data_IF_098869845950
#
_entry.id   IF_098869845950
#
_cell.length_a   1.000
_cell.length_b   1.000
_cell.length_c   1.000
_cell.angle_alpha   90.00
_cell.angle_beta   90.00
_cell.angle_gamma   90.00
#
_symmetry.space_group_name_H-M   'P 1'
#
loop_
_entity.id
_entity.type
_entity.pdbx_description
1 polymer ?
#
# COMPACT_ATOMS: atom_id res chain seq x y z
N UNK A 1 -9.87 -6.54 -30.13
CA UNK A 1 -8.85 -6.17 -29.03
C UNK A 1 -9.56 -6.63 -27.51
N UNK A 2 -8.72 -7.66 -26.89
CA UNK A 2 -9.30 -8.34 -26.02
C UNK A 2 -9.91 -7.70 -24.72
N UNK A 3 -11.31 -8.00 -24.00
CA UNK A 3 -11.99 -7.45 -23.14
C UNK A 3 -10.98 -7.92 -21.86
N UNK A 4 -10.65 -6.50 -21.61
CA UNK A 4 -9.77 -6.67 -19.82
C UNK A 4 -10.46 -8.23 -18.84
N UNK A 5 -9.95 -8.96 -18.47
CA UNK A 5 -10.41 -9.65 -17.15
C UNK A 5 -11.38 -8.62 -16.18
N UNK A 6 -12.33 -8.92 -15.73
CA UNK A 6 -13.31 -8.72 -14.58
C UNK A 6 -12.47 -8.97 -13.40
N UNK A 7 -12.92 -8.35 -12.25
CA UNK A 7 -12.64 -8.76 -10.69
C UNK A 7 -13.36 -9.99 -10.41
N UNK A 8 -14.44 -10.37 -11.22
CA UNK A 8 -15.69 -11.25 -11.09
C UNK A 8 -15.17 -12.52 -11.80
N UNK A 9 -14.48 -12.29 -13.05
CA UNK A 9 -14.31 -13.52 -13.55
C UNK A 9 -12.62 -13.91 -13.20
N UNK A 10 -12.41 -12.97 -12.67
CA UNK A 10 -10.54 -13.27 -12.07
C UNK A 10 -11.48 -13.95 -10.78
N UNK A 11 -12.03 -13.80 -9.62
CA UNK A 11 -12.59 -14.10 -8.66
C UNK A 11 -13.19 -15.98 -8.89
N UNK A 12 -14.23 -16.11 -9.94
CA UNK A 12 -14.22 -17.17 -10.37
C UNK A 12 -13.09 -17.72 -10.38
N UNK A 13 -12.02 -17.81 -11.56
CA UNK A 13 -10.74 -18.75 -11.91
C UNK A 13 -10.05 -18.90 -11.18
N UNK A 14 -10.08 -17.95 -10.12
CA UNK A 14 -9.37 -17.93 -8.25
C UNK A 14 -10.10 -19.55 -7.56
N UNK A 15 -11.60 -19.05 -7.28
CA UNK A 15 -11.92 -20.49 -7.36
C UNK A 15 -11.99 -21.15 -7.51
N UNK A 16 -12.09 -21.45 -8.50
CA UNK A 16 -11.92 -22.82 -9.60
C UNK A 16 -10.52 -23.34 -9.13
N UNK A 17 -9.51 -22.20 -8.88
CA UNK A 17 -8.12 -22.64 -9.22
C UNK A 17 -7.93 -23.48 -7.16
N UNK A 18 -8.52 -22.55 -6.51
CA UNK A 18 -8.37 -23.12 -5.10
C UNK A 18 -9.11 -23.99 -4.42
N UNK A 19 -10.38 -24.09 -5.02
CA UNK A 19 -11.66 -24.64 -4.40
C UNK A 19 -12.09 -24.07 -3.04
N UNK A 20 -11.92 -22.75 -3.08
CA UNK A 20 -12.02 -22.07 -2.12
C UNK A 20 -13.13 -20.67 -2.40
N UNK A 21 -14.13 -20.59 -1.80
CA UNK A 21 -14.71 -19.54 -1.75
C UNK A 21 -14.91 -17.80 -1.20
N UNK A 22 -14.64 -17.47 -2.22
CA UNK A 22 -13.55 -15.85 -1.95
C UNK A 22 -13.99 -15.17 -0.63
N UNK A 23 -15.63 -15.33 -0.82
CA UNK A 23 -16.50 -14.70 0.62
C UNK A 23 -16.01 -15.07 1.67
N UNK A 24 -15.31 -16.55 2.10
CA UNK A 24 -14.91 -16.69 3.18
C UNK A 24 -13.84 -17.04 3.43
N UNK A 25 -12.89 -17.02 1.96
CA UNK A 25 -11.50 -16.83 2.63
C UNK A 25 -10.87 -15.27 3.01
N UNK A 26 -9.89 -15.65 4.26
CA UNK A 26 -9.34 -14.79 4.39
C UNK A 26 -7.79 -13.98 4.13
N UNK A 27 -7.77 -14.40 2.73
CA UNK A 27 -7.05 -14.25 1.61
C UNK A 27 -7.21 -14.90 0.08
N UNK A 28 -7.09 -13.62 -0.77
CA UNK A 28 -7.67 -13.43 -1.87
C UNK A 28 -6.52 -13.17 -3.38
N UNK A 29 -6.17 -14.03 -4.03
CA UNK A 29 -4.96 -13.30 -4.59
C UNK A 29 -5.12 -13.35 -6.07
N UNK A 30 -5.30 -12.26 -6.81
CA UNK A 30 -5.69 -11.93 -8.02
C UNK A 30 -4.71 -11.27 -8.66
N UNK A 31 -3.21 -11.65 -8.30
CA UNK A 31 -2.13 -10.92 -9.20
C UNK A 31 -1.92 -11.33 -10.50
N UNK A 32 -1.45 -10.75 -11.59
CA UNK A 32 -1.14 -11.57 -12.70
C UNK A 32 -1.93 -11.99 -13.68
N UNK A 33 -3.47 -11.24 -13.61
CA UNK A 33 -4.44 -11.66 -14.29
C UNK A 33 -4.11 -11.64 -15.97
N UNK A 34 -4.53 -12.84 -16.65
CA UNK A 34 -4.33 -12.89 -18.00
C UNK A 34 -5.47 -12.93 -19.17
N UNK A 35 -6.55 -11.80 -19.10
CA UNK A 35 -5.71 -10.44 -19.60
C UNK A 35 -6.09 -9.54 -18.95
N UNK A 36 -5.22 -8.20 -18.12
CA UNK A 36 -4.66 -7.84 -16.66
C UNK A 36 -6.40 -7.20 -16.51
N UNK A 37 -6.12 -6.61 -15.11
CA UNK A 37 -7.30 -6.36 -14.34
C UNK A 37 -7.33 -4.61 -14.96
N UNK A 38 -7.98 -4.07 -15.67
CA UNK A 38 -8.00 -2.89 -15.92
C UNK A 38 -8.90 -1.42 -14.53
N UNK A 39 -9.52 -2.09 -14.03
CA UNK A 39 -10.33 -1.49 -13.23
C UNK A 39 -11.11 -2.30 -12.09
N UNK A 40 -11.33 -1.87 -10.79
CA UNK A 40 -11.57 -2.45 -9.86
C UNK A 40 -13.06 -2.40 -9.76
N UNK A 41 -13.92 -3.39 -10.13
CA UNK A 41 -15.15 -3.44 -9.80
C UNK A 41 -15.91 -3.74 -8.06
N UNK A 42 -17.16 -3.83 -8.57
CA UNK A 42 -17.97 -4.15 -6.94
C UNK A 42 -18.34 -5.52 -6.70
N UNK A 43 -17.66 -6.07 -7.44
CA UNK A 43 -17.79 -7.60 -6.82
C UNK A 43 -16.50 -8.01 -6.27
N UNK A 44 -15.48 -7.11 -5.58
CA UNK A 44 -14.70 -6.69 -4.39
C UNK A 44 -15.58 -6.77 -3.42
N UNK A 45 -16.71 -6.43 -2.66
CA UNK A 45 -17.83 -6.60 -2.10
C UNK A 45 -18.02 -7.48 -1.33
N UNK A 46 -17.60 -8.46 -2.37
CA UNK A 46 -18.06 -10.11 -1.88
C UNK A 46 -17.10 -10.40 -0.94
N UNK A 47 -15.86 -9.85 -0.78
CA UNK A 47 -14.72 -10.43 0.45
C UNK A 47 -15.04 -9.91 1.83
N UNK A 48 -15.94 -10.18 1.98
CA UNK A 48 -16.12 -9.34 3.66
C UNK A 48 -15.62 -10.53 4.53
N UNK A 49 -14.74 -11.35 4.61
CA UNK A 49 -13.70 -11.80 5.23
C UNK A 49 -12.65 -11.88 4.64
N UNK A 50 -12.13 -11.08 3.57
CA UNK A 50 -10.51 -10.75 3.16
C UNK A 50 -9.95 -9.91 4.20
N UNK A 51 -8.39 -10.87 4.83
CA UNK A 51 -8.09 -9.65 5.54
C UNK A 51 -6.60 -9.39 4.36
N UNK A 52 -6.22 -9.75 3.35
CA UNK A 52 -5.48 -9.86 2.57
C UNK A 52 -5.71 -9.74 1.01
N UNK A 53 -5.80 -9.13 0.13
CA UNK A 53 -6.07 -8.87 -0.83
C UNK A 53 -4.96 -8.34 -2.01
N UNK A 54 -4.48 -9.07 -2.91
CA UNK A 54 -3.59 -9.28 -4.16
C UNK A 54 -4.19 -8.87 -5.15
N UNK A 55 -3.92 -7.66 -5.50
CA UNK A 55 -4.17 -7.07 -6.87
C UNK A 55 -3.15 -6.89 -7.99
N UNK A 56 -1.47 -7.47 -7.63
CA UNK A 56 -0.46 -6.95 -8.21
C UNK A 56 -0.46 -7.07 -9.65
N UNK A 57 0.27 -6.83 -10.09
CA UNK A 57 1.04 -6.94 -11.72
C UNK A 57 -0.39 -6.71 -12.57
N UNK A 58 -1.04 -6.24 -12.59
CA UNK A 58 -2.24 -5.55 -13.25
C UNK A 58 -2.45 -3.85 -13.94
N UNK A 59 -3.35 -3.77 -14.65
CA UNK A 59 -3.11 -2.30 -15.12
C UNK A 59 -4.35 -1.27 -15.13
N UNK A 60 -4.51 -1.44 -13.47
CA UNK A 60 -5.58 -1.08 -12.55
C UNK A 60 -4.97 0.49 -12.20
N UNK A 61 -5.65 1.92 -12.68
CA UNK A 61 -5.64 2.95 -12.95
C UNK A 61 -5.74 3.99 -11.65
N UNK A 62 -7.33 3.32 -11.15
CA UNK A 62 -8.07 3.91 -9.75
C UNK A 62 -8.38 2.77 -9.06
N UNK A 63 -7.64 3.09 -7.99
CA UNK A 63 -8.61 2.34 -6.53
C UNK A 63 -9.83 3.01 -6.21
N UNK A 64 -10.82 1.76 -6.32
CA UNK A 64 -12.46 2.34 -6.07
C UNK A 64 -12.94 0.57 -5.35
N UNK A 65 -14.15 0.86 -5.03
CA UNK A 65 -15.51 -0.52 -4.76
C UNK A 65 -14.55 -1.14 -3.67
N UNK A 66 -13.74 -0.51 -2.52
CA UNK A 66 -13.43 -1.45 -1.16
C UNK A 66 -15.00 -1.27 -0.06
N UNK A 67 -15.32 -0.77 -0.28
CA UNK A 67 -16.59 -0.88 0.54
C UNK A 67 -16.98 -1.68 1.39
N UNK A 68 -16.84 -2.97 1.03
CA UNK A 68 -17.12 -4.45 1.64
C UNK A 68 -15.94 -5.06 2.25
N UNK A 69 -14.71 -4.56 2.01
CA UNK A 69 -14.01 -5.10 2.70
C UNK A 69 -13.25 -5.00 4.20
N UNK A 70 -14.38 -4.90 5.23
CA UNK A 70 -14.17 -4.52 6.40
C UNK A 70 -13.18 -4.71 7.60
N UNK A 71 -12.42 -5.95 7.08
CA UNK A 71 -11.56 -6.73 7.59
C UNK A 71 -10.19 -6.72 6.75
N UNK A 72 -9.78 -5.66 5.83
CA UNK A 72 -8.72 -5.95 5.25
C UNK A 72 -7.51 -5.38 5.84
N UNK A 73 -6.27 -6.04 5.72
CA UNK A 73 -4.82 -5.55 6.76
C UNK A 73 -4.17 -5.03 5.34
N UNK A 74 -3.90 -6.06 4.68
CA UNK A 74 -3.23 -6.41 3.53
C UNK A 74 -3.60 -5.67 2.34
N UNK A 75 -3.43 -5.02 1.78
CA UNK A 75 -3.40 -4.81 0.50
C UNK A 75 -2.52 -4.50 -0.60
N UNK A 76 -2.34 -5.50 -1.27
CA UNK A 76 -0.94 -5.40 -2.63
C UNK A 76 -1.66 -4.72 -4.03
N UNK A 77 -0.97 -4.02 -4.51
CA UNK A 77 -1.41 -2.92 -5.52
C UNK A 77 -0.04 -2.68 -6.49
N UNK A 78 0.73 -3.48 -6.18
CA UNK A 78 2.59 -3.36 -7.08
C UNK A 78 2.24 -3.38 -8.27
N UNK A 79 3.17 -2.75 -9.26
CA UNK A 79 2.83 -3.26 -10.31
C UNK A 79 1.37 -2.93 -11.38
N UNK A 80 1.04 -1.39 -11.07
CA UNK A 80 0.01 -1.20 -11.74
C UNK A 80 -0.03 0.31 -12.21
N UNK A 81 -0.95 1.00 -12.87
CA UNK A 81 -1.27 2.32 -13.34
C UNK A 81 -1.71 3.26 -12.18
N UNK A 82 -1.59 3.20 -11.02
CA UNK A 82 -2.35 3.83 -9.93
C UNK A 82 -1.72 4.95 -9.60
N UNK A 83 -2.68 6.44 -10.26
CA UNK A 83 -1.93 7.53 -10.20
C UNK A 83 -2.05 8.45 -8.51
N UNK A 84 -3.15 7.99 -7.77
CA UNK A 84 -3.12 8.45 -6.58
C UNK A 84 -3.93 7.60 -5.58
N UNK A 85 -4.19 7.63 -4.30
CA UNK A 85 -4.25 7.16 -3.18
C UNK A 85 -5.65 7.43 -2.70
N UNK A 86 -6.69 7.70 -3.94
CA UNK A 86 -7.66 8.09 -3.53
C UNK A 86 -8.97 6.30 -3.75
N UNK A 87 -10.21 6.50 -3.06
CA UNK A 87 -10.64 5.28 -2.66
C UNK A 87 -10.17 4.62 -1.45
N UNK A 88 -9.27 4.76 -0.98
CA UNK A 88 -8.81 4.18 0.17
C UNK A 88 -9.04 4.02 0.98
N UNK A 89 -10.18 5.42 1.36
CA UNK A 89 -10.99 6.14 2.64
C UNK A 89 -11.79 4.95 3.12
N UNK A 90 -12.59 3.96 2.78
CA UNK A 90 -13.34 3.10 3.06
C UNK A 90 -12.82 1.84 3.72
N UNK A 91 -10.70 1.52 3.65
CA UNK A 91 -10.13 0.65 4.49
C UNK A 91 -9.36 1.14 5.36
N UNK A 92 -9.27 2.63 5.37
CA UNK A 92 -8.62 3.60 6.26
C UNK A 92 -8.11 2.90 7.61
N UNK A 93 -9.54 2.59 8.30
CA UNK A 93 -9.72 2.19 9.86
C UNK A 93 -9.09 0.47 10.20
N UNK A 94 -8.19 -0.27 8.55
CA UNK A 94 -8.70 -1.50 9.43
C UNK A 94 -6.99 -1.92 8.38
N UNK A 95 -6.47 -0.95 7.51
CA UNK A 95 -5.14 -1.53 6.46
C UNK A 95 -4.16 -1.12 7.40
N UNK A 96 -3.56 -2.25 7.56
CA UNK A 96 -1.90 -2.44 8.32
C UNK A 96 -1.17 -2.40 7.00
N UNK A 97 -1.05 -3.40 5.82
CA UNK A 97 0.24 -2.62 5.04
C UNK A 97 -0.17 -2.62 3.65
N UNK A 98 0.03 -1.43 3.28
CA UNK A 98 -0.09 -1.36 1.96
C UNK A 98 1.34 -1.15 0.82
N UNK A 99 1.11 -2.74 0.11
CA UNK A 99 2.09 -2.43 -1.03
C UNK A 99 1.55 -1.59 -2.63
N UNK A 100 1.93 -0.50 -2.90
CA UNK A 100 1.45 -0.16 -4.30
C UNK A 100 2.99 0.53 -4.76
N UNK A 101 3.97 -0.35 -4.74
CA UNK A 101 5.16 -0.65 -5.44
C UNK A 101 5.44 -0.49 -7.15
N UNK A 102 6.15 0.39 -7.63
CA UNK A 102 6.04 0.55 -9.14
C UNK A 102 4.59 0.93 -9.53
N UNK A 103 4.19 2.22 -9.44
CA UNK A 103 2.65 2.75 -9.82
C UNK A 103 3.26 4.14 -10.36
N UNK A 104 2.31 4.87 -10.88
CA UNK A 104 2.26 6.41 -11.24
C UNK A 104 1.78 7.62 -10.18
N UNK A 105 2.12 6.82 -8.83
CA UNK A 105 1.81 8.15 -7.78
C UNK A 105 2.48 9.48 -7.44
N UNK A 106 2.39 10.71 -8.04
CA UNK A 106 3.22 11.95 -7.43
C UNK A 106 2.77 12.00 -6.48
N UNK A 107 1.68 12.43 -6.28
CA UNK A 107 0.84 12.70 -4.87
C UNK A 107 0.18 12.25 -3.94
N UNK A 108 0.42 12.00 -2.62
CA UNK A 108 -0.09 11.20 -1.18
C UNK A 108 -0.80 11.97 -0.66
N UNK A 109 -2.38 12.34 -1.78
CA UNK A 109 -3.50 12.71 -1.09
C UNK A 109 -4.38 11.50 -0.18
N UNK A 110 -5.04 11.47 0.27
CA UNK A 110 -5.81 10.48 1.22
C UNK A 110 -5.17 9.73 2.03
N UNK A 111 -3.88 10.06 2.09
CA UNK A 111 -2.44 9.08 2.96
C UNK A 111 -2.87 9.15 4.56
N UNK A 112 -3.55 10.19 5.06
CA UNK A 112 -4.03 10.17 6.89
C UNK A 112 -4.84 10.03 6.70
N UNK A 113 -6.04 9.14 6.12
CA UNK A 113 -6.87 8.34 6.38
C UNK A 113 -6.42 6.90 7.39
N UNK A 114 -5.40 6.79 6.32
CA UNK A 114 -4.66 5.25 7.20
C UNK A 114 -4.24 4.94 8.47
N UNK A 115 -5.18 5.58 9.31
CA UNK A 115 -4.26 5.41 11.11
C UNK A 115 -3.52 4.73 10.86
N UNK A 116 -4.07 3.12 11.16
CA UNK A 116 -3.30 2.16 11.54
C UNK A 116 -2.11 1.62 10.68
N UNK A 117 -1.89 2.06 9.23
CA UNK A 117 -0.80 1.93 8.51
C UNK A 117 0.27 1.09 8.99
N UNK A 118 1.11 0.42 9.47
CA UNK A 118 2.28 0.18 9.41
C UNK A 118 3.36 0.04 8.78
N UNK A 119 3.13 -0.80 7.54
CA UNK A 119 3.59 -1.03 6.72
C UNK A 119 3.73 -0.49 5.63
N UNK A 120 4.49 0.37 4.59
CA UNK A 120 4.42 1.31 3.30
C UNK A 120 5.14 0.86 1.97
N UNK A 121 5.19 0.42 1.48
CA UNK A 121 6.07 -0.22 0.14
C UNK A 121 5.56 0.67 -1.10
N UNK A 122 6.10 1.78 -0.99
CA UNK A 122 5.53 2.45 -2.49
C UNK A 122 7.43 3.13 -3.45
N UNK A 123 7.98 1.66 -3.46
CA UNK A 123 9.37 2.28 -4.50
C UNK A 123 8.83 1.88 -5.88
N UNK A 124 9.62 2.67 -6.50
CA UNK A 124 9.40 3.16 -7.77
C UNK A 124 8.02 3.83 -8.69
N UNK A 125 7.88 4.79 -7.80
CA UNK A 125 7.00 5.62 -7.75
C UNK A 125 7.31 7.39 -8.19
N UNK A 126 6.66 8.35 -8.49
CA UNK A 126 6.97 9.53 -9.10
C UNK A 126 6.70 10.71 -8.06
N UNK A 127 6.89 10.43 -6.83
CA UNK A 127 6.89 11.56 -5.80
C UNK A 127 8.26 11.87 -5.90
N UNK A 128 8.19 13.52 -6.13
CA UNK A 128 9.52 14.35 -6.24
C UNK A 128 9.79 15.53 -5.29
N UNK A 129 8.73 15.47 -4.49
CA UNK A 129 9.04 16.72 -3.18
C UNK A 129 8.24 16.54 -1.62
N UNK A 130 9.62 17.05 -0.73
CA UNK A 130 9.10 16.64 0.75
C UNK A 130 7.76 17.28 0.88
N UNK A 131 7.28 18.32 0.30
CA UNK A 131 5.57 18.51 0.55
C UNK A 131 4.85 17.30 1.02
N UNK A 132 5.02 16.26 0.09
CA UNK A 132 3.97 15.17 -0.20
C UNK A 132 5.00 13.85 0.99
N UNK A 133 6.36 14.09 1.02
CA UNK A 133 6.64 13.22 1.88
C UNK A 133 6.59 13.31 3.37
N UNK A 134 6.59 14.82 3.76
CA UNK A 134 6.24 14.87 5.55
C UNK A 134 4.77 14.28 5.35
N UNK A 135 3.59 14.38 4.72
CA UNK A 135 2.76 13.62 4.90
C UNK A 135 2.66 12.69 5.11
N UNK A 136 3.13 11.63 4.89
CA UNK A 136 3.48 10.75 6.06
C UNK A 136 3.50 10.51 7.07
N UNK A 137 4.62 11.61 8.19
CA UNK A 137 4.59 12.22 9.35
C UNK A 137 3.13 11.82 10.25
N UNK A 138 1.77 12.31 9.40
CA UNK A 138 0.53 12.22 9.82
C UNK A 138 -0.33 10.60 10.22
N UNK A 139 0.70 9.54 9.96
CA UNK A 139 0.26 8.16 10.20
C UNK A 139 1.43 7.55 11.50
N UNK A 140 0.31 7.80 12.25
CA UNK A 140 0.92 7.72 13.84
C UNK A 140 1.33 6.47 13.80
N UNK A 141 0.99 5.24 13.37
CA UNK A 141 1.72 3.63 13.51
C UNK A 141 2.54 3.53 12.66
N UNK A 142 2.91 4.24 11.25
CA UNK A 142 4.08 3.98 10.38
C UNK A 142 5.18 3.79 10.95
N UNK A 143 5.82 2.06 10.60
CA UNK A 143 7.42 2.01 11.75
C UNK A 143 8.35 1.46 10.13
N UNK A 144 7.68 1.14 8.94
CA UNK A 144 8.20 0.07 8.07
C UNK A 144 7.84 1.11 6.85
N UNK A 145 8.96 1.62 5.76
CA UNK A 145 8.86 2.30 4.54
C UNK A 145 9.47 2.00 3.77
N UNK A 146 8.97 1.85 2.42
CA UNK A 146 10.14 1.88 1.60
C UNK A 146 10.07 2.60 0.85
N UNK A 147 10.66 3.85 0.10
CA UNK A 147 10.29 4.59 -0.90
C UNK A 147 11.29 4.89 -1.82
N UNK A 148 12.34 4.16 -2.43
CA UNK A 148 13.66 3.68 -2.93
C UNK A 148 13.02 3.65 -4.71
N UNK A 149 14.05 4.53 -5.84
CA UNK A 149 13.07 4.50 -6.56
C UNK A 149 11.94 5.84 -7.04
N UNK A 150 11.55 6.54 -5.86
CA UNK A 150 11.16 7.60 -6.43
C UNK A 150 12.16 8.99 -6.59
N UNK A 151 11.94 10.01 -7.46
CA UNK A 151 12.86 11.06 -8.03
C UNK A 151 13.09 12.18 -6.71
N UNK A 152 12.61 11.69 -5.83
CA UNK A 152 12.77 12.60 -4.61
C UNK A 152 13.98 11.80 -3.82
N UNK A 153 14.01 10.74 -3.57
CA UNK A 153 14.92 9.70 -2.85
C UNK A 153 16.16 9.23 -4.01
N UNK A 154 15.86 9.29 -5.32
CA UNK A 154 16.62 9.66 -6.01
C UNK A 154 18.16 10.14 -5.92
N UNK A 155 17.33 11.52 -6.19
CA UNK A 155 18.17 12.97 -5.65
C UNK A 155 18.86 13.11 -4.26
N UNK A 156 18.29 12.70 -3.43
CA UNK A 156 19.14 12.89 -2.24
C UNK A 156 20.42 11.29 -1.57
N UNK A 157 19.61 10.47 -2.43
CA UNK A 157 20.43 8.92 -2.34
C UNK A 157 21.90 9.65 -3.43
N UNK A 158 21.55 10.37 -4.37
CA UNK A 158 23.09 10.98 -5.22
C UNK A 158 23.94 11.97 -4.32
N UNK A 159 22.71 12.52 -3.55
CA UNK A 159 23.35 13.28 -2.65
C UNK A 159 24.44 12.80 -1.60
N UNK A 160 24.42 11.51 -0.80
CA UNK A 160 24.38 10.68 0.16
C UNK A 160 23.36 11.36 1.47
N UNK A 161 22.96 11.99 1.21
CA UNK A 161 21.69 12.90 2.52
C UNK A 161 20.51 12.09 2.42
N UNK A 162 19.98 11.09 1.83
CA UNK A 162 18.58 10.60 1.36
C UNK A 162 18.05 10.62 3.15
N UNK A 163 18.47 8.98 3.82
CA UNK A 163 18.50 8.77 4.98
C UNK A 163 18.79 9.40 6.17
N UNK A 164 19.68 10.56 6.69
CA UNK A 164 19.50 11.79 7.38
C UNK A 164 18.11 12.22 7.43
N UNK A 165 17.95 13.30 5.65
CA UNK A 165 16.93 14.15 5.64
C UNK A 165 15.36 13.18 5.93
N UNK A 166 15.44 12.12 5.32
CA UNK A 166 14.10 11.31 5.31
C UNK A 166 14.06 11.15 6.94
N UNK A 167 14.96 10.42 7.42
CA UNK A 167 14.28 9.95 9.24
C UNK A 167 14.31 11.47 9.91
N UNK A 168 15.05 12.59 9.87
CA UNK A 168 14.56 13.83 10.33
C UNK A 168 13.05 14.42 10.54
N UNK A 169 12.49 13.97 9.25
CA UNK A 169 11.10 14.35 8.52
C UNK A 169 10.36 13.32 9.32
N UNK A 170 10.69 12.32 9.11
CA UNK A 170 10.07 10.57 9.96
C UNK A 170 10.58 10.36 10.71
N UNK A 171 11.11 10.44 11.87
CA UNK A 171 11.31 10.10 13.20
C UNK A 171 9.83 8.92 13.47
N UNK A 172 9.78 8.49 14.76
CA UNK A 172 9.03 7.12 14.56
C UNK A 172 9.30 6.11 14.21
N UNK A 173 9.77 5.91 12.46
CA UNK A 173 10.03 5.24 11.53
C UNK A 173 11.12 4.23 12.02
N UNK A 174 11.11 3.15 11.92
CA UNK A 174 11.94 2.28 12.52
C UNK A 174 12.81 1.55 11.26
N UNK A 175 12.21 1.38 10.38
CA UNK A 175 12.93 0.75 9.20
C UNK A 175 12.57 1.91 7.64
N UNK A 176 13.48 1.87 7.28
CA UNK A 176 13.68 2.72 5.91
C UNK A 176 14.53 2.34 4.55
N UNK A 177 14.00 1.92 3.52
CA UNK A 177 14.34 1.17 2.81
C UNK A 177 15.37 0.13 2.69
N UNK A 178 14.53 -0.88 3.77
CA UNK A 178 15.02 -2.35 4.18
C UNK A 178 15.78 -2.22 5.16
N UNK A 179 16.43 -0.76 5.80
CA UNK A 179 17.70 -0.34 6.66
C UNK A 179 16.70 -0.19 7.64
N UNK A 180 16.99 -0.70 8.97
CA UNK A 180 16.65 -0.41 10.79
C UNK A 180 16.90 0.96 10.83
N UNK A 181 16.09 1.81 10.96
CA UNK A 181 16.71 3.54 11.55
C UNK A 181 16.96 3.33 13.17
N UNK A 182 17.92 2.46 13.41
CA UNK A 182 18.48 2.41 14.91
C UNK A 182 18.97 4.05 15.36
N UNK A 183 17.94 4.33 16.34
CA UNK A 183 18.18 5.38 16.92
C UNK A 183 18.65 4.85 18.64
N UNK A 184 19.59 5.87 19.13
CA UNK A 184 19.69 5.62 20.59
C UNK A 184 18.43 6.07 20.79
N UNK A 185 18.02 4.83 21.78
CA UNK A 185 16.55 4.64 22.58
C UNK A 185 17.02 5.52 23.79
N UNK A 186 16.29 6.65 23.93
CA UNK A 186 16.00 7.32 25.03
C UNK A 186 15.35 6.23 25.89
N UNK A 187 15.58 5.97 26.96
CA UNK A 187 14.95 4.57 28.23
C UNK A 187 13.50 5.55 28.37
N UNK A 188 13.10 4.73 27.52
CA UNK A 188 11.24 4.09 27.94
C UNK A 188 11.47 4.50 29.71
N UNK A 189 11.63 5.05 29.99
CA UNK A 189 11.79 4.71 31.95
C UNK A 189 10.24 4.13 31.98
N UNK A 190 10.11 2.73 32.54
CA UNK A 190 9.91 2.54 33.35
C UNK A 190 9.58 2.95 34.42
N UNK A 191 8.84 4.16 34.83
CA UNK A 191 8.61 4.62 35.98
C UNK A 191 6.97 4.20 36.67
N UNK A 192 7.19 3.23 37.21
CA UNK A 192 6.03 2.27 37.96
C UNK A 192 5.85 3.19 39.00
N UNK A 193 4.96 3.55 39.77
CA UNK A 193 5.16 3.81 41.32
C UNK A 193 3.14 3.80 41.65
#
# INVERSE_FOLDING_TARGET
KAKATTIKEALIKWEEKTGERAGETKAVKLYAQIPPLEKMDASLSTLINCERLSLSTNCIEKIANLNGLKNLRILSLGRNNIKNLNGLEAVGDTLEELWISYNLIEKLKGIHVMKKLKVLYMSNNLVKEWAEYVKLADLPALVDLVFVGNPLEEKYSAEGNWIEEATKRLPKLKKLDGNPVIKQDEEDGEGDS
#
